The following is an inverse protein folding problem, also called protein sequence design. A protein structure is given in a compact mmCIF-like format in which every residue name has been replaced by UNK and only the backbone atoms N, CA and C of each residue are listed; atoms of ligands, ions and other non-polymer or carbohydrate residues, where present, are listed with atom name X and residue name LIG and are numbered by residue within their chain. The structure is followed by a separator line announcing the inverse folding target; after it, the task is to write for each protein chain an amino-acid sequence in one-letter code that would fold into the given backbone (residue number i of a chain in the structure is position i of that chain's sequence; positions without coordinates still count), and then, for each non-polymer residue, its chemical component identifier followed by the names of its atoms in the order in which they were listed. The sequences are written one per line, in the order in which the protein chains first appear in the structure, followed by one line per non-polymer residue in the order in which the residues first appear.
data_IF_887603763231
#
_entry.id   IF_887603763231
#
_cell.length_a   1.000
_cell.length_b   1.000
_cell.length_c   1.000
_cell.angle_alpha   90.00
_cell.angle_beta   90.00
_cell.angle_gamma   90.00
#
_symmetry.space_group_name_H-M   'P 1'
#
loop_
_entity.id
_entity.type
_entity.pdbx_description
1 polymer ?
#
# COMPACT_ATOMS: atom_id res chain seq x y z
N UNK A 1 -7.86 -4.96 21.50
CA UNK A 1 -8.28 -5.05 23.11
C UNK A 1 -7.08 -5.62 23.63
N UNK A 2 -6.38 -6.04 23.53
CA UNK A 2 -5.41 -7.27 24.09
C UNK A 2 -4.07 -6.39 24.85
N UNK A 3 -3.49 -5.57 24.08
CA UNK A 3 -1.89 -5.50 23.92
C UNK A 3 -1.96 -3.68 25.13
N UNK A 4 -3.20 -2.93 24.96
CA UNK A 4 -3.17 -1.80 25.70
C UNK A 4 -3.19 -2.68 27.27
N UNK A 5 -4.23 -3.46 27.71
CA UNK A 5 -4.52 -3.72 28.67
C UNK A 5 -2.74 -4.60 29.30
N UNK A 6 -2.19 -5.24 28.42
CA UNK A 6 -1.01 -5.68 29.09
C UNK A 6 0.05 -5.11 29.08
N UNK A 7 0.55 -3.86 28.09
CA UNK A 7 1.22 -2.75 28.71
C UNK A 7 0.58 -1.85 29.81
N UNK A 8 -0.49 -2.02 30.45
CA UNK A 8 -1.27 -1.05 31.46
C UNK A 8 -0.98 -2.44 32.66
N UNK A 9 -0.79 -3.39 32.42
CA UNK A 9 -0.23 -4.20 33.92
C UNK A 9 1.03 -4.00 33.82
N UNK A 10 2.16 -3.61 33.24
CA UNK A 10 3.16 -3.15 33.30
C UNK A 10 3.42 -1.62 33.81
N UNK A 11 2.53 -0.88 33.50
CA UNK A 11 2.41 0.48 33.98
C UNK A 11 0.34 0.76 34.52
N UNK A 12 0.42 0.78 35.71
CA UNK A 12 -0.75 0.57 36.58
C UNK A 12 -1.34 1.75 36.69
N UNK A 13 -0.46 2.83 36.22
CA UNK A 13 -1.09 3.72 36.51
C UNK A 13 -1.46 5.03 35.27
N UNK A 14 -1.15 4.09 34.11
CA UNK A 14 -1.32 4.43 32.70
C UNK A 14 -2.88 4.44 31.95
N UNK A 15 -3.36 5.87 31.60
CA UNK A 15 -4.86 5.08 30.59
C UNK A 15 -4.29 5.77 29.44
N UNK A 16 -4.92 4.76 28.92
CA UNK A 16 -4.55 4.97 27.04
C UNK A 16 -6.17 5.16 26.65
N UNK A 17 -6.01 6.24 25.81
CA UNK A 17 -7.60 6.21 25.41
C UNK A 17 -7.12 6.36 23.79
N UNK A 18 -7.79 5.18 23.24
CA UNK A 18 -7.91 5.30 21.62
C UNK A 18 -8.82 6.09 21.00
N UNK A 19 -8.19 6.63 20.01
CA UNK A 19 -9.07 7.95 19.42
C UNK A 19 -8.90 6.67 17.91
N UNK A 20 -9.91 6.30 17.11
CA UNK A 20 -10.06 5.44 15.87
C UNK A 20 -11.32 6.05 15.10
N UNK A 21 -11.30 7.38 14.59
CA UNK A 21 -12.55 8.29 13.18
C UNK A 21 -12.54 7.36 12.25
N UNK A 22 -13.57 7.37 11.42
CA UNK A 22 -13.88 6.48 10.36
C UNK A 22 -13.32 7.49 8.83
N UNK A 23 -12.94 8.68 8.92
CA UNK A 23 -11.88 9.17 8.31
C UNK A 23 -10.67 9.99 8.94
N UNK A 24 -9.82 9.02 9.78
CA UNK A 24 -8.52 9.08 10.39
C UNK A 24 -7.46 10.08 10.27
N UNK A 25 -7.38 10.58 9.15
CA UNK A 25 -6.62 11.07 7.94
C UNK A 25 -6.76 12.42 8.37
N UNK A 26 -7.99 12.90 7.73
CA UNK A 26 -8.77 14.15 7.82
C UNK A 26 -8.82 15.28 9.04
N UNK A 27 -9.31 13.82 10.23
CA UNK A 27 -9.40 14.21 11.31
C UNK A 27 -7.72 14.51 11.94
N UNK A 28 -6.78 13.72 11.71
CA UNK A 28 -5.35 13.64 12.71
C UNK A 28 -5.15 15.04 11.73
N UNK A 29 -5.21 15.73 10.35
CA UNK A 29 -4.34 16.88 9.80
C UNK A 29 -5.70 18.29 10.11
N UNK A 30 -6.91 17.93 10.78
CA UNK A 30 -7.34 18.84 11.48
C UNK A 30 -6.90 18.94 13.03
N UNK A 31 -6.95 18.22 13.48
CA UNK A 31 -5.76 18.35 14.84
C UNK A 31 -4.57 18.94 15.04
N UNK A 32 -4.14 18.26 14.02
CA UNK A 32 -2.49 18.98 13.77
C UNK A 32 -2.57 20.36 13.41
N UNK A 33 -3.64 20.84 12.64
CA UNK A 33 -3.44 22.30 12.03
C UNK A 33 -4.09 23.29 13.54
N UNK A 34 -5.02 22.66 14.05
CA UNK A 34 -5.07 23.21 15.25
C UNK A 34 -4.17 23.14 16.75
N UNK A 35 -3.03 22.32 16.67
CA UNK A 35 -2.28 21.83 17.65
C UNK A 35 -2.81 21.00 18.56
N UNK A 36 -3.82 20.62 18.25
CA UNK A 36 -4.65 18.83 18.88
C UNK A 36 -4.03 18.19 18.53
N UNK A 37 -2.53 17.77 18.97
CA UNK A 37 -2.02 16.47 18.52
C UNK A 37 -1.54 15.54 19.95
N UNK A 38 -2.36 14.52 19.44
CA UNK A 38 -2.67 13.07 19.89
C UNK A 38 -1.14 12.71 20.82
N UNK A 39 -0.95 12.37 21.60
CA UNK A 39 0.84 11.98 22.63
C UNK A 39 1.31 10.94 21.38
N UNK A 40 0.57 10.04 21.18
CA UNK A 40 0.88 9.02 20.32
C UNK A 40 0.03 8.51 18.82
N UNK A 41 0.62 8.25 17.63
CA UNK A 41 0.20 8.60 16.69
C UNK A 41 0.43 7.60 15.38
N UNK A 42 -0.42 7.12 14.50
CA UNK A 42 0.04 6.56 13.53
C UNK A 42 0.56 7.19 12.46
N UNK A 43 1.62 7.08 12.28
CA UNK A 43 2.32 7.71 11.47
C UNK A 43 2.88 6.84 9.80
N UNK A 44 2.45 7.40 8.41
CA UNK A 44 2.95 6.57 7.03
C UNK A 44 4.25 7.74 6.96
N UNK A 45 5.29 7.16 7.39
CA UNK A 45 6.86 7.94 7.74
C UNK A 45 7.54 8.40 6.22
N UNK A 46 6.85 7.33 5.26
CA UNK A 46 7.81 7.56 3.48
C UNK A 46 6.14 8.69 3.04
N UNK A 47 5.12 9.09 3.68
CA UNK A 47 3.70 9.29 3.06
C UNK A 47 4.96 11.21 3.18
N UNK A 48 4.31 11.88 1.70
CA UNK A 48 4.24 12.99 1.71
C UNK A 48 3.59 13.81 3.06
N UNK A 49 2.48 13.82 2.73
CA UNK A 49 1.84 14.77 3.85
C UNK A 49 2.13 14.91 5.33
N UNK A 50 2.22 12.97 5.88
CA UNK A 50 3.17 13.31 7.03
C UNK A 50 4.76 13.44 7.61
N UNK A 51 5.24 13.57 6.29
CA UNK A 51 7.21 14.40 6.24
C UNK A 51 6.88 15.91 6.45
N UNK A 52 5.64 16.66 5.87
CA UNK A 52 5.48 17.88 6.36
C UNK A 52 5.66 18.02 7.68
N UNK A 53 4.72 17.35 8.66
CA UNK A 53 4.64 17.01 10.22
C UNK A 53 6.34 16.70 10.42
N UNK A 54 6.75 16.18 10.34
CA UNK A 54 8.33 15.86 10.36
C UNK A 54 9.55 16.76 10.62
N UNK A 55 9.07 17.53 9.27
CA UNK A 55 9.68 18.73 9.41
C UNK A 55 9.69 19.75 10.26
N UNK A 56 8.05 19.98 10.44
CA UNK A 56 7.65 21.10 11.60
C UNK A 56 7.96 20.75 12.68
N UNK A 57 8.97 19.69 13.14
CA UNK A 57 9.36 19.54 14.24
C UNK A 57 8.51 18.82 15.46
N UNK A 58 6.99 18.53 15.02
CA UNK A 58 5.71 17.70 15.83
C UNK A 58 5.90 16.74 16.39
N UNK A 59 6.91 15.49 15.90
CA UNK A 59 7.36 14.35 16.25
C UNK A 59 8.58 14.49 16.72
N UNK A 60 8.64 13.51 17.54
CA UNK A 60 10.22 13.06 18.48
C UNK A 60 10.44 12.45 17.84
N UNK A 61 12.62 12.77 17.97
CA UNK A 61 13.44 12.15 17.48
C UNK A 61 13.90 10.87 17.62
N UNK A 62 13.49 9.67 17.29
CA UNK A 62 13.58 8.26 17.68
C UNK A 62 15.20 8.13 17.07
N UNK A 63 15.68 8.41 16.75
CA UNK A 63 17.04 7.87 16.19
C UNK A 63 18.16 7.71 17.46
N UNK A 64 18.23 6.45 17.47
CA UNK A 64 19.48 5.74 18.01
C UNK A 64 18.65 5.49 19.81
N UNK A 65 17.48 4.98 19.54
CA UNK A 65 16.97 4.34 20.80
C UNK A 65 17.03 2.55 20.05
N UNK A 66 17.06 1.83 21.35
CA UNK A 66 17.18 0.36 20.83
C UNK A 66 16.59 -0.52 20.39
N UNK A 67 14.93 0.33 20.47
CA UNK A 67 14.26 -0.73 20.37
C UNK A 67 14.18 -0.92 18.72
N UNK A 68 14.58 0.30 17.59
CA UNK A 68 14.71 0.60 16.50
C UNK A 68 15.14 -1.24 15.66
N UNK A 69 16.07 -1.55 16.37
CA UNK A 69 16.85 -2.47 15.99
C UNK A 69 16.00 -3.99 15.91
N UNK A 70 14.91 -3.59 16.40
CA UNK A 70 13.83 -4.78 16.05
C UNK A 70 13.70 -5.04 14.89
N UNK A 71 13.19 -3.88 14.03
CA UNK A 71 12.76 -3.72 13.27
C UNK A 71 14.10 -3.95 11.72
N UNK A 72 13.38 -4.66 10.39
CA UNK A 72 14.29 -5.16 9.32
C UNK A 72 15.04 -3.87 8.74
N UNK A 73 15.96 -4.11 8.24
CA UNK A 73 16.68 -2.85 7.68
C UNK A 73 16.22 -1.99 6.99
N UNK A 74 15.29 -2.85 5.75
CA UNK A 74 14.53 -2.03 4.91
C UNK A 74 13.76 -0.94 5.35
N UNK A 75 12.99 -1.53 6.16
CA UNK A 75 11.93 -0.83 7.03
C UNK A 75 12.49 0.27 7.78
N UNK A 76 13.66 0.22 8.15
CA UNK A 76 14.28 1.51 9.22
C UNK A 76 14.60 2.27 7.90
N UNK A 77 14.89 1.95 7.08
CA UNK A 77 15.88 2.59 5.37
C UNK A 77 14.18 3.32 5.13
N UNK A 78 13.25 2.92 5.23
CA UNK A 78 11.69 3.60 4.46
C UNK A 78 10.96 4.82 5.42
N UNK A 79 11.40 4.30 6.98
CA UNK A 79 11.37 5.38 7.89
C UNK A 79 12.39 6.56 8.31
N UNK A 80 13.24 6.12 7.38
CA UNK A 80 14.51 7.58 7.78
C UNK A 80 13.79 8.33 7.07
N UNK A 81 13.72 9.94 7.74
CA UNK A 81 13.65 11.23 6.53
C UNK A 81 14.82 11.48 6.21
N UNK A 82 14.64 12.67 5.89
CA UNK A 82 15.07 13.54 4.54
C UNK A 82 16.54 13.83 5.39
N UNK A 83 16.51 14.20 6.56
CA UNK A 83 17.09 14.60 7.47
C UNK A 83 18.47 13.88 8.32
N UNK A 84 17.92 12.38 7.34
CA UNK A 84 18.97 10.73 8.60
C UNK A 84 18.36 11.04 9.89
N UNK A 85 16.89 11.05 10.30
CA UNK A 85 16.42 10.70 11.56
C UNK A 85 15.12 10.06 11.69
N UNK A 86 14.71 9.23 12.50
CA UNK A 86 13.69 8.11 12.29
C UNK A 86 12.50 8.98 13.32
N UNK A 87 11.24 9.41 13.16
CA UNK A 87 10.37 9.52 13.62
C UNK A 87 9.23 9.07 13.91
N UNK A 88 9.37 7.71 13.51
CA UNK A 88 8.05 6.29 13.42
C UNK A 88 9.10 5.32 13.94
N UNK A 89 8.48 4.24 15.02
CA UNK A 89 8.99 3.09 14.63
C UNK A 89 8.27 2.47 13.73
N UNK A 90 8.66 1.38 12.83
CA UNK A 90 7.93 0.77 12.03
C UNK A 90 7.47 -0.65 12.69
N UNK A 91 6.38 -1.14 12.30
CA UNK A 91 5.80 -2.61 12.72
C UNK A 91 5.72 -3.25 11.36
N UNK A 92 4.63 -2.74 10.45
CA UNK A 92 4.17 -3.64 9.51
C UNK A 92 4.63 -2.89 7.59
N UNK A 93 5.42 -3.49 6.90
CA UNK A 93 5.41 -3.57 5.82
C UNK A 93 3.93 -4.27 4.67
N UNK A 94 3.36 -3.14 4.17
CA UNK A 94 2.36 -3.49 3.13
C UNK A 94 3.03 -3.58 1.64
N UNK A 95 2.39 -4.46 0.79
CA UNK A 95 2.46 -4.56 -0.26
C UNK A 95 1.50 -4.85 -1.40
N UNK A 96 1.36 -4.93 -2.68
CA UNK A 96 0.07 -5.00 -3.24
C UNK A 96 0.14 -5.88 -4.42
N UNK A 97 -1.04 -6.95 -4.53
CA UNK A 97 -0.62 -8.01 -5.64
C UNK A 97 -2.43 -8.43 -6.02
N UNK A 98 -1.95 -9.46 -6.76
CA UNK A 98 -3.48 -10.30 -7.03
C UNK A 98 -3.60 -11.66 -6.03
N UNK A 99 -4.67 -11.12 -5.03
CA UNK A 99 -5.16 -12.34 -4.66
C UNK A 99 -5.80 -13.60 -5.86
N UNK A 100 -5.82 -14.72 -5.66
CA UNK A 100 -6.11 -16.08 -6.22
C UNK A 100 -6.69 -16.97 -5.25
N UNK A 101 -7.89 -17.50 -6.02
CA UNK A 101 -8.88 -18.31 -5.40
C UNK A 101 -8.06 -20.10 -5.68
N UNK A 102 -7.50 -20.46 -5.11
CA UNK A 102 -6.44 -21.63 -5.28
C UNK A 102 -7.75 -22.89 -5.85
N UNK A 103 -9.04 -23.16 -5.12
CA UNK A 103 -9.87 -23.97 -5.47
C UNK A 103 -9.99 -23.68 -6.92
N UNK A 104 -10.72 -22.70 -7.02
CA UNK A 104 -10.97 -22.03 -8.37
C UNK A 104 -9.73 -22.32 -9.50
N UNK A 105 -8.63 -22.37 -8.91
CA UNK A 105 -7.42 -23.03 -9.73
C UNK A 105 -7.28 -23.86 -10.27
N UNK A 106 -7.48 -24.78 -9.38
CA UNK A 106 -7.07 -26.44 -9.22
C UNK A 106 -8.36 -26.84 -10.00
N UNK A 107 -9.49 -27.09 -9.95
CA UNK A 107 -10.79 -26.79 -10.77
C UNK A 107 -10.87 -26.54 -12.13
N UNK A 108 -10.14 -25.43 -12.55
CA UNK A 108 -9.87 -25.06 -13.63
C UNK A 108 -8.44 -25.51 -14.10
N UNK A 109 -7.63 -26.35 -13.27
CA UNK A 109 -6.62 -27.34 -13.65
C UNK A 109 -5.23 -26.15 -14.36
N UNK A 110 -5.42 -24.88 -13.56
CA UNK A 110 -4.31 -23.71 -13.69
C UNK A 110 -3.29 -23.49 -12.83
N UNK A 111 -2.16 -22.71 -12.93
CA UNK A 111 -1.48 -22.64 -12.08
C UNK A 111 -1.48 -21.04 -12.03
N UNK A 112 -0.33 -20.67 -10.64
CA UNK A 112 -1.05 -19.22 -10.55
C UNK A 112 0.33 -18.21 -11.74
N UNK A 113 0.09 -17.57 -12.21
CA UNK A 113 1.02 -16.83 -12.98
C UNK A 113 1.82 -16.20 -12.64
N UNK A 114 3.39 -16.29 -12.95
CA UNK A 114 4.49 -15.42 -12.70
C UNK A 114 4.89 -14.35 -13.99
N UNK A 115 4.40 -14.57 -15.09
CA UNK A 115 4.52 -13.61 -15.74
C UNK A 115 3.53 -12.65 -16.80
N UNK A 116 3.60 -11.64 -17.03
CA UNK A 116 2.44 -10.54 -17.95
C UNK A 116 1.76 -11.80 -18.51
N UNK A 117 2.32 -12.56 -19.80
CA UNK A 117 1.87 -13.29 -20.56
C UNK A 117 0.93 -14.28 -19.83
N UNK A 118 1.68 -15.19 -18.69
CA UNK A 118 1.05 -16.18 -18.24
C UNK A 118 -0.06 -15.70 -17.33
N UNK A 119 -0.66 -14.16 -16.94
CA UNK A 119 -1.42 -13.86 -16.61
C UNK A 119 -2.41 -13.18 -17.02
N UNK A 120 -2.38 -13.17 -18.40
CA UNK A 120 -3.72 -12.69 -19.76
C UNK A 120 -3.62 -13.83 -20.02
N UNK A 121 -2.99 -15.23 -20.18
CA UNK A 121 -3.43 -16.56 -20.54
C UNK A 121 -4.10 -17.25 -19.48
N UNK A 122 -3.73 -16.87 -18.25
CA UNK A 122 -4.80 -17.89 -17.34
C UNK A 122 -5.98 -16.92 -17.16
N UNK A 123 -6.27 -15.66 -17.34
CA UNK A 123 -7.75 -14.97 -16.93
C UNK A 123 -8.16 -15.47 -18.83
N UNK A 124 -7.49 -15.12 -19.99
CA UNK A 124 -8.15 -16.20 -20.80
C UNK A 124 -8.80 -17.77 -20.73
N UNK A 125 -8.08 -18.30 -20.01
CA UNK A 125 -8.43 -19.57 -20.03
C UNK A 125 -9.66 -19.59 -18.68
N UNK A 126 -9.72 -18.84 -17.70
CA UNK A 126 -11.18 -18.62 -17.19
C UNK A 126 -12.11 -18.27 -17.86
N UNK A 127 -11.96 -17.29 -19.04
CA UNK A 127 -13.23 -17.12 -19.64
C UNK A 127 -13.57 -18.03 -20.63
N UNK A 128 -12.53 -18.84 -21.42
CA UNK A 128 -13.20 -20.00 -22.06
C UNK A 128 -13.64 -21.39 -21.33
N UNK A 129 -13.73 -21.16 -19.83
CA UNK A 129 -14.34 -22.05 -18.85
C UNK A 129 -15.72 -21.47 -18.13
N UNK A 130 -15.91 -20.31 -19.00
CA UNK A 130 -17.29 -19.46 -18.50
C UNK A 130 -17.26 -18.46 -17.16
N UNK A 131 -16.23 -17.95 -17.10
CA UNK A 131 -16.00 -16.83 -16.32
C UNK A 131 -15.99 -15.86 -16.69
N UNK A 132 -17.27 -15.07 -17.08
CA UNK A 132 -16.80 -13.97 -18.11
C UNK A 132 -16.05 -12.68 -17.40
N UNK A 133 -15.88 -12.57 -16.42
CA UNK A 133 -15.23 -11.17 -15.85
C UNK A 133 -14.27 -11.91 -14.84
N UNK A 134 -13.01 -12.94 -15.42
CA UNK A 134 -11.94 -13.37 -14.02
C UNK A 134 -11.38 -12.69 -13.15
N UNK A 135 -11.55 -11.14 -13.26
CA UNK A 135 -10.92 -10.34 -12.15
C UNK A 135 -11.73 -9.25 -12.01
N UNK A 136 -10.91 -9.29 -10.43
CA UNK A 136 -12.05 -7.72 -10.30
C UNK A 136 -10.85 -7.00 -9.36
N UNK A 137 -11.21 -5.39 -9.29
CA UNK A 137 -10.18 -4.98 -8.40
C UNK A 137 -11.09 -3.54 -7.52
N UNK A 138 -11.11 -2.61 -6.38
CA UNK A 138 -11.43 -1.73 -5.97
C UNK A 138 -11.44 -0.83 -7.09
N UNK A 139 -11.96 -0.34 -8.10
CA UNK A 139 -12.44 0.66 -8.96
C UNK A 139 -13.10 2.31 -8.61
N UNK A 140 -13.76 1.63 -7.38
CA UNK A 140 -14.47 3.37 -6.60
C UNK A 140 -13.70 4.06 -5.56
N UNK A 141 -12.96 2.74 -4.62
CA UNK A 141 -12.66 3.36 -3.58
C UNK A 141 -11.03 3.54 -3.64
N UNK A 142 -10.47 2.81 -4.14
CA UNK A 142 -8.61 2.48 -4.52
C UNK A 142 -8.04 2.60 -5.30
N UNK A 143 -8.51 3.19 -6.62
CA UNK A 143 -8.41 2.65 -7.71
C UNK A 143 -7.10 3.93 -8.10
N UNK A 144 -7.02 4.95 -7.08
CA UNK A 144 -5.68 5.35 -6.80
C UNK A 144 -4.64 4.77 -6.56
N UNK A 145 -4.52 3.99 -5.62
CA UNK A 145 -3.89 3.23 -5.31
C UNK A 145 -3.05 2.36 -6.10
N UNK A 146 -3.99 1.36 -6.69
CA UNK A 146 -4.04 0.55 -7.91
C UNK A 146 -3.35 1.08 -8.66
N UNK A 147 -3.49 1.74 -9.70
CA UNK A 147 -3.08 2.29 -10.56
C UNK A 147 -1.71 3.56 -10.61
N UNK A 148 -1.26 3.86 -9.17
CA UNK A 148 -0.12 3.98 -8.34
C UNK A 148 0.79 2.95 -8.50
N UNK A 149 0.23 1.65 -7.82
CA UNK A 149 1.62 0.77 -7.56
C UNK A 149 1.73 -0.01 -9.35
N UNK A 150 0.54 -0.09 -10.45
CA UNK A 150 1.15 -0.53 -11.58
C UNK A 150 1.84 -0.02 -12.29
N UNK A 151 1.82 2.05 -11.92
CA UNK A 151 2.72 2.49 -12.68
C UNK A 151 4.34 2.28 -12.20
N UNK A 152 4.33 1.96 -11.14
CA UNK A 152 5.30 1.87 -10.23
C UNK A 152 6.03 0.88 -10.35
N UNK A 153 5.30 -0.01 -10.56
CA UNK A 153 5.58 -2.06 -11.51
C UNK A 153 6.27 -1.05 -12.52
N UNK A 154 5.92 -0.89 -13.65
CA UNK A 154 6.46 -0.44 -14.69
C UNK A 154 7.59 0.03 -14.77
N UNK A 155 7.75 1.51 -14.06
CA UNK A 155 8.41 2.40 -13.91
C UNK A 155 8.79 2.44 -12.52
N UNK A 156 9.85 1.97 -11.70
CA UNK A 156 9.84 2.41 -10.03
C UNK A 156 10.38 3.76 -9.52
N UNK A 157 10.90 4.39 -11.08
CA UNK A 157 11.93 5.85 -10.77
C UNK A 157 10.63 6.80 -11.42
N UNK A 158 9.27 6.51 -11.53
CA UNK A 158 8.15 7.26 -12.70
C UNK A 158 8.03 8.70 -11.62
N UNK A 159 8.42 9.00 -10.34
CA UNK A 159 8.18 10.07 -9.95
C UNK A 159 9.55 11.10 -10.50
N UNK A 160 10.40 10.36 -10.51
CA UNK A 160 11.73 11.14 -11.14
C UNK A 160 11.67 11.73 -12.48
N UNK A 161 11.11 11.12 -13.13
CA UNK A 161 10.29 11.35 -14.54
C UNK A 161 9.63 12.22 -14.85
N UNK A 162 8.83 12.34 -14.00
CA UNK A 162 7.53 13.03 -13.33
C UNK A 162 8.04 14.55 -12.99
N UNK A 163 9.30 14.61 -12.19
CA UNK A 163 9.53 15.96 -11.94
C UNK A 163 10.74 16.22 -13.25
N UNK A 164 11.53 15.43 -13.99
CA UNK A 164 11.70 15.93 -14.39
C UNK A 164 11.18 16.63 -16.19
N UNK A 165 9.98 15.99 -16.39
CA UNK A 165 8.76 16.49 -17.25
C UNK A 165 7.92 17.88 -16.85
N UNK A 166 7.73 17.77 -15.00
CA UNK A 166 7.34 19.48 -15.16
C UNK A 166 8.11 20.47 -15.00
N UNK A 167 9.69 20.29 -14.79
CA UNK A 167 10.65 21.29 -14.81
C UNK A 167 10.88 21.10 -16.70
N UNK A 168 9.82 20.88 -17.61
CA UNK A 168 10.20 21.14 -19.41
C UNK A 168 10.93 20.00 -19.94
N UNK A 169 11.75 18.98 -19.32
CA UNK A 169 12.51 17.92 -19.83
C UNK A 169 11.81 17.02 -20.40
N UNK A 170 11.23 16.84 -21.68
CA UNK A 170 10.25 16.09 -22.75
C UNK A 170 8.44 16.45 -22.28
N UNK A 171 8.31 15.41 -22.71
CA UNK A 171 6.49 14.59 -22.55
C UNK A 171 6.92 13.84 -22.39
N UNK A 172 5.39 12.61 -22.02
CA UNK A 172 5.17 11.52 -22.16
C UNK A 172 5.04 10.86 -23.39
N UNK A 173 4.49 12.43 -24.09
CA UNK A 173 3.94 11.74 -25.75
C UNK A 173 5.36 11.16 -26.41
N UNK A 174 6.72 11.64 -26.04
CA UNK A 174 8.22 11.82 -26.62
C UNK A 174 8.09 10.05 -26.27
N UNK A 175 9.27 9.22 -27.33
CA UNK A 175 8.99 7.55 -27.10
C UNK A 175 10.03 7.37 -26.47
N UNK A 176 10.82 8.16 -25.73
CA UNK A 176 11.92 7.60 -24.37
C UNK A 176 10.90 8.19 -23.53
N UNK A 177 9.60 7.72 -23.17
CA UNK A 177 9.08 8.15 -21.60
C UNK A 177 7.82 7.79 -21.73
N UNK A 178 7.85 5.90 -22.18
CA UNK A 178 6.73 5.25 -22.73
C UNK A 178 5.64 5.34 -21.92
N UNK A 179 5.88 5.31 -19.91
CA UNK A 179 5.90 4.91 -19.04
C UNK A 179 3.97 4.75 -18.85
N UNK A 180 3.40 6.52 -19.24
CA UNK A 180 2.45 6.05 -19.31
C UNK A 180 1.46 5.86 -20.52
N UNK A 181 1.67 5.32 -21.84
CA UNK A 181 1.67 4.46 -22.30
C UNK A 181 1.21 3.17 -22.33
N UNK A 182 2.51 2.71 -22.06
CA UNK A 182 2.72 1.46 -20.79
C UNK A 182 1.55 0.82 -20.06
N UNK A 183 1.70 1.92 -19.10
CA UNK A 183 0.38 2.20 -17.61
C UNK A 183 -0.80 1.59 -18.83
N UNK A 184 -1.07 2.64 -19.12
CA UNK A 184 -2.58 2.73 -20.14
C UNK A 184 -2.90 1.45 -20.78
N UNK A 185 -1.91 1.00 -21.31
CA UNK A 185 -2.43 -0.03 -22.24
C UNK A 185 -2.24 -1.25 -21.26
N UNK A 186 -1.30 -1.72 -20.21
CA UNK A 186 -1.60 -2.80 -19.05
C UNK A 186 -3.34 -2.48 -18.09
N UNK A 187 -3.48 -1.29 -18.11
CA UNK A 187 -4.40 -1.25 -16.92
C UNK A 187 -6.12 -1.51 -17.90
N UNK A 188 -5.82 -1.18 -19.13
CA UNK A 188 -6.93 -1.22 -20.57
C UNK A 188 -6.98 -2.77 -20.77
N UNK A 189 -6.26 -3.84 -20.76
CA UNK A 189 -5.77 -5.00 -20.85
C UNK A 189 -6.23 -5.62 -19.72
N UNK A 190 -6.32 -5.26 -18.47
CA UNK A 190 -6.42 -5.86 -17.34
C UNK A 190 -8.45 -5.61 -17.12
N UNK A 191 -8.42 -4.31 -17.58
CA UNK A 191 -10.13 -4.54 -17.40
C UNK A 191 -10.69 -4.82 -18.28
N UNK A 192 -10.22 -5.43 -19.49
CA UNK A 192 -10.89 -6.03 -20.46
C UNK A 192 -11.86 -7.31 -19.87
N UNK A 193 -10.91 -8.31 -18.33
CA UNK A 193 -11.35 -9.52 -17.78
C UNK A 193 -11.70 -8.82 -16.31
N UNK A 194 -12.51 -7.47 -16.23
CA UNK A 194 -13.31 -6.76 -15.11
C UNK A 194 -14.41 -7.04 -15.56
N UNK A 195 -15.48 -6.94 -14.53
CA UNK A 195 -16.67 -5.75 -14.21
C UNK A 195 -16.68 -4.71 -15.40
N UNK A 196 -17.93 -4.62 -16.53
CA UNK A 196 -17.67 -3.53 -17.22
C UNK A 196 -18.07 -1.91 -16.71
N UNK A 197 -19.01 -2.23 -14.86
CA UNK A 197 -19.37 -1.02 -13.79
C UNK A 197 -18.30 -1.33 -12.97
N UNK A 198 -16.81 -1.41 -13.01
CA UNK A 198 -15.63 -1.96 -12.17
C UNK A 198 -15.79 0.11 -11.33
N UNK A 199 -15.81 0.64 -12.27
CA UNK A 199 -15.88 2.06 -11.22
C UNK A 199 -16.58 2.30 -10.23
N UNK A 200 -17.85 1.61 -10.54
CA UNK A 200 -18.82 1.74 -9.16
C UNK A 200 -18.45 0.35 -8.24
N UNK A 201 -17.69 -0.56 -8.46
CA UNK A 201 -17.60 -1.69 -7.55
C UNK A 201 -16.14 -1.24 -6.55
N UNK A 202 -16.55 -1.28 -4.89
CA UNK A 202 -15.62 -0.93 -4.45
C UNK A 202 -15.26 -1.85 -2.93
N UNK A 203 -14.10 -1.73 -2.58
CA UNK A 203 -13.49 -3.16 -1.60
C UNK A 203 -14.21 -4.20 -0.95
N UNK A 204 -15.39 -3.47 -0.12
CA UNK A 204 -16.15 -3.93 0.38
C UNK A 204 -16.93 -5.28 -0.46
N UNK A 205 -17.54 -5.01 -1.82
CA UNK A 205 -18.49 -5.36 -2.47
C UNK A 205 -17.03 -6.87 -2.95
N UNK A 206 -15.60 -6.05 -3.35
CA UNK A 206 -15.11 -6.92 -4.06
C UNK A 206 -14.16 -8.05 -3.49
N UNK A 207 -14.36 -8.04 -2.05
CA UNK A 207 -14.21 -8.93 -0.77
C UNK A 207 -14.95 -10.03 -0.90
N UNK A 208 -16.36 -9.36 -0.56
CA UNK A 208 -17.28 -10.36 -0.50
C UNK A 208 -17.40 -11.47 -1.73
N UNK A 209 -17.45 -10.41 -2.71
CA UNK A 209 -17.30 -11.28 -4.30
C UNK A 209 -16.40 -12.40 -4.68
N UNK A 210 -15.03 -11.80 -4.01
CA UNK A 210 -13.89 -12.28 -3.83
C UNK A 210 -14.12 -13.93 -3.19
N UNK A 211 -14.81 -13.98 -1.79
CA UNK A 211 -14.95 -14.45 -0.50
C UNK A 211 -15.98 -15.83 -1.18
N UNK A 212 -17.34 -15.33 -2.18
CA UNK A 212 -17.98 -16.24 -2.36
C UNK A 212 -18.01 -16.60 -3.59
N UNK A 213 -16.69 -16.58 -4.34
CA UNK A 213 -15.86 -17.28 -5.26
C UNK A 213 -16.43 -16.89 -6.81
N UNK A 214 -16.81 -15.64 -6.78
CA UNK A 214 -17.25 -14.87 -7.95
C UNK A 214 -16.64 -14.71 -8.90
N UNK A 215 -15.41 -14.43 -8.33
CA UNK A 215 -13.60 -13.76 -8.99
C UNK A 215 -12.84 -14.84 -8.82
N UNK A 216 -11.80 -15.35 -9.66
CA UNK A 216 -10.94 -16.52 -9.56
C UNK A 216 -9.62 -15.63 -9.30
N UNK A 217 -9.79 -14.22 -9.06
CA UNK A 217 -8.52 -13.43 -9.24
C UNK A 217 -8.88 -11.77 -8.86
N UNK A 218 -8.42 -11.28 -7.82
CA UNK A 218 -8.68 -10.31 -7.18
C UNK A 218 -7.26 -8.94 -7.02
N UNK A 219 -7.00 -8.21 -7.23
CA UNK A 219 -6.01 -7.13 -7.49
C UNK A 219 -6.39 -6.26 -5.93
N UNK A 220 -5.21 -6.08 -5.19
CA UNK A 220 -5.24 -5.85 -3.89
C UNK A 220 -4.39 -5.60 -2.96
N UNK A 221 -4.77 -4.81 -1.53
CA UNK A 221 -3.20 -5.17 -0.75
C UNK A 221 -3.29 -5.77 0.04
N UNK A 222 -1.84 -6.11 0.93
CA UNK A 222 -1.96 -7.16 1.59
C UNK A 222 -3.11 -6.96 3.23
N UNK A 223 -3.70 -5.86 3.26
CA UNK A 223 -4.23 -5.54 4.02
C UNK A 223 -5.90 -5.90 4.04
N UNK A 224 -5.85 -6.48 2.50
CA UNK A 224 -7.36 -6.78 2.15
C UNK A 224 -7.32 -8.40 2.79
N UNK A 225 -6.39 -8.96 3.70
CA UNK A 225 -6.04 -10.02 4.16
C UNK A 225 -7.57 -10.56 5.26
N UNK A 226 -7.11 -9.63 5.90
CA UNK A 226 -7.91 -9.40 7.62
C UNK A 226 -9.20 -9.39 6.79
N UNK A 227 -9.89 -8.54 6.13
CA UNK A 227 -11.34 -8.69 5.70
C UNK A 227 -11.37 -9.90 4.86
N UNK A 228 -10.73 -10.62 4.24
CA UNK A 228 -11.32 -11.84 3.32
C UNK A 228 -11.09 -13.12 4.65
N UNK A 229 -10.35 -12.86 5.30
CA UNK A 229 -9.97 -13.98 6.50
C UNK A 229 -11.54 -13.81 7.07
N UNK A 230 -11.84 -12.79 7.53
CA UNK A 230 -13.16 -12.51 7.88
C UNK A 230 -14.65 -12.79 7.43
N UNK A 231 -14.66 -12.44 6.16
CA UNK A 231 -15.53 -13.03 5.44
C UNK A 231 -15.48 -14.69 4.86
N UNK A 232 -14.37 -15.30 4.48
CA UNK A 232 -14.41 -16.51 4.83
C UNK A 232 -13.04 -17.43 5.27
N UNK A 233 -13.04 -17.46 6.19
CA UNK A 233 -12.12 -18.32 6.97
C UNK A 233 -11.42 -19.81 7.00
N UNK A 234 -12.27 -20.03 5.76
CA UNK A 234 -11.84 -21.23 4.57
C UNK A 234 -11.41 -21.06 3.51
N UNK A 235 -11.42 -20.02 2.96
CA UNK A 235 -10.86 -19.94 1.44
C UNK A 235 -9.64 -19.92 1.30
N UNK A 236 -9.39 -20.89 0.82
CA UNK A 236 -8.07 -21.32 0.45
C UNK A 236 -7.24 -20.21 -0.80
N UNK A 237 -6.64 -19.00 0.04
CA UNK A 237 -6.10 -18.33 -1.38
C UNK A 237 -5.06 -17.57 -1.17
N UNK A 238 -3.92 -17.80 -1.83
CA UNK A 238 -2.72 -16.94 -2.02
C UNK A 238 -2.53 -15.30 -3.09
N UNK A 239 -1.80 -14.68 -2.45
CA UNK A 239 -1.26 -13.39 -3.01
C UNK A 239 0.20 -13.75 -4.15
N UNK A 240 -0.06 -13.44 -5.27
CA UNK A 240 1.07 -13.05 -5.55
C UNK A 240 1.61 -11.66 -6.15
N UNK A 241 2.73 -11.65 -6.57
CA UNK A 241 2.83 -9.98 -7.43
C UNK A 241 2.01 -10.05 -8.21
N UNK A 242 2.02 -8.23 -9.10
CA UNK A 242 1.54 -8.39 -9.84
C UNK A 242 2.69 -8.29 -11.23
N UNK A 243 2.34 -9.02 -12.18
CA UNK A 243 3.47 -8.97 -12.99
C UNK A 243 3.72 -8.03 -14.25
N UNK A 244 4.79 -7.35 -13.91
CA UNK A 244 5.47 -6.00 -14.95
C UNK A 244 5.17 -6.53 -16.30
N UNK A 245 4.43 -5.85 -17.29
CA UNK A 245 3.83 -5.95 -18.35
C UNK A 245 5.26 -5.49 -19.17
N UNK A 246 6.00 -4.82 -19.21
CA UNK A 246 7.09 -4.91 -19.44
C UNK A 246 8.93 -4.98 -19.45
N UNK A 247 9.04 -5.32 -18.17
CA UNK A 247 10.39 -5.71 -17.70
C UNK A 247 10.44 -6.81 -16.60
N UNK A 248 11.72 -6.47 -15.52
CA UNK A 248 11.62 -7.37 -14.84
C UNK A 248 10.26 -6.99 -13.52
N UNK A 249 10.04 -7.76 -12.65
CA UNK A 249 9.02 -7.65 -11.63
C UNK A 249 9.95 -7.02 -10.43
N UNK A 250 9.43 -5.94 -9.80
CA UNK A 250 9.76 -5.30 -8.92
C UNK A 250 8.58 -5.09 -7.53
N UNK A 251 8.82 -5.62 -6.38
CA UNK A 251 7.82 -5.70 -5.47
C UNK A 251 6.83 -3.64 -4.97
N UNK A 252 5.91 -3.44 -5.34
CA UNK A 252 5.31 -1.93 -4.27
C UNK A 252 5.46 -2.24 -2.94
N UNK A 253 6.42 -1.83 -2.06
CA UNK A 253 6.49 -2.07 -0.57
C UNK A 253 5.53 -0.52 -0.19
N UNK A 254 4.94 -0.74 0.99
CA UNK A 254 5.23 0.48 1.82
C UNK A 254 5.12 0.37 3.53
N UNK A 255 5.54 1.45 4.36
CA UNK A 255 5.06 1.31 5.66
C UNK A 255 4.34 1.56 6.07
N UNK A 256 3.24 0.35 6.78
CA UNK A 256 1.93 0.70 6.31
C UNK A 256 1.77 1.01 8.03
N UNK A 257 2.17 0.21 8.91
CA UNK A 257 1.92 0.35 10.18
C UNK A 257 3.27 0.84 11.18
N UNK A 258 3.16 2.29 11.62
CA UNK A 258 4.34 2.87 11.87
C UNK A 258 3.60 3.48 13.29
N UNK A 259 4.25 3.56 14.41
CA UNK A 259 3.59 4.90 15.55
C UNK A 259 5.09 5.71 15.70
N UNK A 260 4.62 7.10 15.89
CA UNK A 260 5.51 7.92 16.99
C UNK A 260 5.10 8.73 17.66
N UNK A 261 5.56 9.60 18.19
CA UNK A 261 4.57 10.02 19.44
C UNK A 261 4.93 12.12 19.37
N UNK A 262 4.57 13.09 19.43
CA UNK A 262 4.52 14.22 19.60
C UNK A 262 5.34 14.40 20.79
N UNK A 263 6.07 15.62 20.22
CA UNK A 263 7.58 16.14 20.74
C UNK A 263 7.11 17.18 21.88
N UNK A 264 5.99 17.49 21.68
CA UNK A 264 5.56 18.34 22.53
C UNK A 264 4.10 17.80 23.41
N UNK A 265 4.67 16.39 23.86
CA UNK A 265 4.08 15.34 24.35
C UNK A 265 4.69 15.79 26.11
N UNK A 266 3.37 15.82 27.17
CA UNK A 266 3.62 15.37 28.51
C UNK A 266 4.79 14.37 28.99
N UNK A 267 4.30 13.41 28.15
CA UNK A 267 4.28 12.29 28.39
C UNK A 267 5.45 11.15 28.02
N UNK A 268 6.48 12.39 27.27
CA UNK A 268 7.53 11.34 26.61
C UNK A 268 7.85 9.99 26.63
N UNK A 269 8.31 9.63 28.49
CA UNK A 269 8.71 8.42 28.63
C UNK A 269 7.81 7.61 28.70
N UNK A 270 6.84 7.97 28.53
CA UNK A 270 5.44 6.74 28.35
C UNK A 270 5.46 6.66 27.28
N UNK A 271 5.12 7.68 26.23
CA UNK A 271 5.29 7.63 24.84
C UNK A 271 6.33 6.54 24.10
N UNK A 272 7.53 6.68 25.07
CA UNK A 272 8.82 5.84 24.41
C UNK A 272 8.86 4.00 24.91
N UNK A 273 8.16 4.15 26.06
CA UNK A 273 7.95 2.70 26.94
C UNK A 273 6.55 2.02 26.23
N UNK A 274 5.96 2.50 25.52
CA UNK A 274 4.52 2.05 24.29
C UNK A 274 5.30 1.46 22.93
N UNK A 275 6.01 2.79 22.59
CA UNK A 275 6.91 2.20 21.52
C UNK A 275 7.52 0.86 21.69
N UNK A 276 8.69 0.98 22.49
CA UNK A 276 9.35 -0.40 22.92
C UNK A 276 8.85 -1.41 23.29
N UNK A 277 7.66 -1.49 24.16
CA UNK A 277 6.35 -2.46 24.45
C UNK A 277 6.22 -2.99 23.01
N UNK A 278 5.61 -2.25 22.01
CA UNK A 278 5.02 -2.66 21.36
C UNK A 278 5.71 -3.36 20.00
N UNK A 279 6.72 -2.85 19.94
CA UNK A 279 8.28 -3.49 19.47
C UNK A 279 8.77 -4.94 19.45
N UNK A 280 8.14 -5.19 21.34
CA UNK A 280 8.73 -6.39 21.31
C UNK A 280 7.85 -7.92 20.64
N UNK A 281 8.78 -8.69 20.01
CA UNK A 281 8.08 -9.53 18.69
C UNK A 281 7.50 -10.22 20.01
N UNK A 282 7.14 -11.04 21.05
CA UNK A 282 5.74 -12.13 21.76
C UNK A 282 4.53 -10.47 22.10
N UNK A 283 4.57 -9.59 21.75
CA UNK A 283 3.93 -8.74 21.85
C UNK A 283 3.10 -8.22 20.35
N UNK A 284 3.96 -7.93 19.62
CA UNK A 284 3.77 -8.11 18.13
C UNK A 284 3.07 -9.37 17.15
N UNK A 285 3.55 -10.61 17.56
CA UNK A 285 2.48 -11.64 17.74
C UNK A 285 1.49 -11.72 17.67
N UNK A 286 0.88 -11.57 18.99
CA UNK A 286 -0.68 -10.67 18.70
C UNK A 286 -1.11 -9.76 18.00
N UNK A 287 -0.22 -8.70 17.29
CA UNK A 287 -1.08 -8.10 16.01
C UNK A 287 -0.77 -8.96 15.20
N UNK A 288 0.27 -9.73 14.47
CA UNK A 288 0.58 -10.48 13.53
C UNK A 288 -0.63 -11.69 13.43
N UNK A 289 -0.92 -12.59 14.29
CA UNK A 289 -1.82 -13.56 13.96
C UNK A 289 -2.95 -12.75 13.90
N UNK A 290 -3.72 -11.41 14.04
CA UNK A 290 -5.08 -10.95 13.49
C UNK A 290 -5.08 -9.81 12.01
N UNK A 291 -3.64 -9.50 11.80
CA UNK A 291 -3.49 -8.78 10.89
C UNK A 291 -2.91 -9.35 9.76
N UNK A 292 -3.45 -8.60 8.44
CA UNK A 292 -3.28 -9.41 7.21
C UNK A 292 -1.74 -8.25 6.73
N UNK A 293 -1.48 -7.51 7.12
CA UNK A 293 -0.08 -6.66 6.94
C UNK A 293 1.01 -7.64 7.54
N UNK A 294 2.10 -8.06 6.78
CA UNK A 294 3.04 -8.48 6.83
C UNK A 294 4.24 -7.37 7.90
N UNK A 295 4.68 -8.20 8.91
CA UNK A 295 5.38 -7.54 9.96
C UNK A 295 7.00 -7.58 9.11
N UNK A 296 7.74 -6.26 10.42
CA UNK A 296 8.98 -5.87 9.90
C UNK A 296 9.74 -5.91 10.77
N UNK A 297 9.10 -6.26 12.47
CA UNK A 297 9.59 -6.75 13.61
C UNK A 297 10.81 -8.18 13.73
N UNK A 298 11.42 -8.16 13.47
CA UNK A 298 12.39 -9.43 13.61
C UNK A 298 12.16 -10.28 14.62
N UNK A 299 11.81 -11.61 14.39
CA UNK A 299 11.68 -12.95 15.19
C UNK A 299 10.37 -13.03 15.34
N UNK A 300 9.47 -12.04 15.32
CA UNK A 300 7.73 -12.37 14.91
C UNK A 300 7.59 -13.64 13.86
N UNK A 301 6.88 -14.21 13.98
CA UNK A 301 6.46 -15.80 13.17
C UNK A 301 5.27 -15.20 12.44
N UNK A 302 5.55 -14.80 11.11
CA UNK A 302 3.97 -14.46 10.53
C UNK A 302 3.60 -15.72 9.68
N UNK A 303 2.64 -16.07 9.57
CA UNK A 303 2.11 -17.14 9.59
C UNK A 303 1.03 -17.25 8.73
N UNK A 304 0.44 -15.97 7.77
CA UNK A 304 -0.96 -16.00 7.10
C UNK A 304 -0.51 -16.53 5.58
N UNK A 305 -1.11 -17.74 6.02
CA UNK A 305 -0.56 -18.81 4.45
C UNK A 305 -0.93 -18.04 3.08
N UNK A 306 -1.95 -17.20 2.84
CA UNK A 306 -2.40 -16.53 2.02
C UNK A 306 -1.29 -15.62 1.45
N UNK A 307 -0.67 -15.34 2.54
CA UNK A 307 0.26 -13.98 2.06
C UNK A 307 1.84 -14.54 2.45
N UNK A 308 2.03 -15.45 2.77
CA UNK A 308 3.61 -16.20 2.63
C UNK A 308 4.43 -15.80 1.75
N UNK A 309 4.70 -16.14 0.41
CA UNK A 309 5.31 -15.83 -0.34
C UNK A 309 5.41 -14.14 -0.55
N UNK A 310 4.79 -13.52 -0.43
CA UNK A 310 4.76 -12.10 -0.71
C UNK A 310 5.40 -11.41 0.23
N UNK A 311 4.87 -12.27 1.85
CA UNK A 311 6.10 -11.81 2.96
C UNK A 311 7.18 -12.31 3.03
N UNK A 312 7.98 -13.04 2.35
CA UNK A 312 8.91 -13.44 1.78
C UNK A 312 10.21 -12.52 1.02
N UNK A 313 9.18 -12.47 -0.30
CA UNK A 313 9.65 -11.35 -1.13
C UNK A 313 10.03 -9.75 -1.00
N UNK A 314 8.96 -9.06 0.08
CA UNK A 314 8.69 -7.79 1.02
C UNK A 314 10.21 -7.79 1.66
N UNK A 315 10.99 -8.88 2.03
CA UNK A 315 12.05 -8.90 2.76
C UNK A 315 13.44 -9.19 2.13
N UNK A 316 13.19 -9.38 0.59
CA UNK A 316 14.05 -9.27 -0.28
C UNK A 316 14.26 -7.72 -1.03
N UNK A 317 15.44 -7.55 -1.85
CA UNK A 317 16.15 -6.58 -2.20
C UNK A 317 15.58 -6.48 -3.59
N UNK A 318 14.70 -6.72 -4.17
CA UNK A 318 13.95 -6.78 -5.51
C UNK A 318 12.03 -6.12 -5.03
N UNK A 319 12.45 -4.63 -4.20
CA UNK A 319 11.63 -4.19 -3.91
C UNK A 319 11.44 -2.52 -3.81
N UNK A 320 10.72 -1.31 -3.98
CA UNK A 320 10.65 -0.29 -3.86
C UNK A 320 9.84 0.27 -3.10
N UNK A 321 9.80 1.53 -2.84
CA UNK A 321 8.81 2.57 -2.25
C UNK A 321 8.15 2.86 -3.35
N UNK A 322 6.20 2.50 -2.75
CA UNK A 322 5.50 2.71 -3.33
C UNK A 322 5.60 4.66 -3.94
N UNK A 323 5.08 4.81 -5.41
CA UNK A 323 5.34 6.52 -5.41
C UNK A 323 5.15 7.46 -4.97
N UNK A 324 3.93 7.06 -3.98
CA UNK A 324 2.70 8.15 -3.14
C UNK A 324 3.67 8.86 -2.35
N UNK A 325 5.08 8.31 -1.96
CA UNK A 325 6.07 8.70 -0.97
C UNK A 325 6.82 9.78 -1.40
N UNK A 326 6.52 10.36 -3.19
CA UNK A 326 7.77 10.95 -3.57
C UNK A 326 6.74 11.83 -4.43
N UNK A 327 5.75 11.55 -5.02
CA UNK A 327 4.68 12.87 -5.43
C UNK A 327 4.73 13.58 -4.31
N UNK A 328 4.14 15.07 -4.85
CA UNK A 328 3.47 15.97 -4.15
C UNK A 328 2.18 16.07 -3.79
N UNK A 329 1.53 16.43 -2.76
CA UNK A 329 0.37 16.61 -2.11
C UNK A 329 -0.83 16.61 -3.17
N UNK A 330 -1.81 16.05 -3.44
CA UNK A 330 -2.63 15.85 -3.85
C UNK A 330 -2.36 15.62 -5.32
N UNK A 331 -0.89 15.05 -6.13
CA UNK A 331 -0.87 14.59 -7.02
C UNK A 331 -1.81 13.49 -7.86
N UNK A 332 -1.82 12.69 -7.10
CA UNK A 332 -2.03 11.34 -6.89
C UNK A 332 -3.71 11.06 -7.09
N UNK A 333 -4.63 11.80 -6.48
CA UNK A 333 -5.61 12.47 -6.41
C UNK A 333 -6.43 13.15 -7.58
N UNK A 334 -5.81 13.75 -8.09
CA UNK A 334 -5.84 14.81 -9.73
C UNK A 334 -5.45 13.98 -10.37
N UNK A 335 -4.17 13.01 -10.68
CA UNK A 335 -4.30 11.99 -11.72
C UNK A 335 -5.62 10.87 -12.07
N UNK A 336 -5.63 10.42 -10.63
CA UNK A 336 -6.74 9.37 -10.80
C UNK A 336 -7.82 9.59 -11.17
N UNK A 337 -8.33 10.68 -11.56
CA UNK A 337 -9.20 11.26 -12.23
C UNK A 337 -8.97 11.22 -13.75
N UNK A 338 -8.04 11.03 -14.26
CA UNK A 338 -7.84 10.68 -15.61
C UNK A 338 -7.70 9.66 -15.95
N UNK A 339 -7.10 8.85 -14.71
CA UNK A 339 -7.07 7.11 -14.92
C UNK A 339 -9.14 6.41 -14.97
N UNK A 340 -9.60 7.13 -14.01
CA UNK A 340 -10.92 7.18 -14.22
C UNK A 340 -11.12 7.10 -15.81
N UNK A 341 -11.02 7.88 -16.96
CA UNK A 341 -11.27 8.81 -17.70
C UNK A 341 -10.80 7.54 -18.64
N UNK A 342 -9.90 7.26 -18.42
CA UNK A 342 -9.38 6.74 -19.80
C UNK A 342 -9.91 5.08 -19.02
N UNK A 343 -10.43 4.56 -17.91
CA UNK A 343 -10.87 3.46 -17.99
C UNK A 343 -12.38 3.62 -18.62
N UNK A 344 -12.53 4.78 -18.89
CA UNK A 344 -14.78 4.66 -19.72
C UNK A 344 -14.24 4.94 -20.85
N UNK A 345 -13.45 5.87 -21.24
CA UNK A 345 -13.47 6.28 -22.98
C UNK A 345 -12.12 5.38 -23.29
N UNK A 346 -11.33 5.17 -22.69
CA UNK A 346 -10.08 4.62 -23.58
C UNK A 346 -9.08 5.29 -24.31
N UNK A 347 -9.31 6.92 -24.19
CA UNK A 347 -8.27 7.75 -24.29
C UNK A 347 -7.01 7.57 -23.92
N UNK A 348 -5.73 6.85 -24.55
CA UNK A 348 -4.32 7.23 -23.82
C UNK A 348 -4.03 7.93 -24.31
N UNK A 349 -4.17 8.88 -25.14
CA UNK A 349 -3.32 10.49 -25.41
C UNK A 349 -4.13 11.16 -24.55
N UNK A 350 -5.28 11.35 -24.33
CA UNK A 350 -6.09 12.80 -23.34
C UNK A 350 -5.10 12.01 -22.02
N UNK A 351 -4.59 10.87 -21.30
CA UNK A 351 -4.29 10.62 -20.07
C UNK A 351 -2.37 11.48 -20.08
N UNK A 352 -1.80 10.78 -20.97
CA UNK A 352 -0.82 11.22 -21.54
C UNK A 352 -0.85 13.32 -21.13
N UNK A 353 -1.39 13.63 -22.21
CA UNK A 353 -1.75 15.13 -22.32
C UNK A 353 -2.25 15.63 -20.82
N UNK A 354 -2.59 15.36 -20.22
CA UNK A 354 -2.94 15.78 -18.52
C UNK A 354 -2.15 15.06 -17.37
N UNK A 355 -1.58 13.87 -17.98
CA UNK A 355 -0.36 13.76 -16.95
C UNK A 355 0.71 14.92 -17.19
N UNK A 356 1.69 15.29 -18.72
CA UNK A 356 2.40 16.23 -18.58
C UNK A 356 1.76 17.69 -17.98
N UNK A 357 0.70 17.72 -18.17
CA UNK A 357 0.21 18.87 -17.19
C UNK A 357 -0.03 19.17 -15.72
N UNK A 358 -0.34 17.86 -15.06
CA UNK A 358 -0.22 17.79 -13.96
C UNK A 358 1.14 18.05 -13.18
N UNK A 359 2.39 17.27 -14.11
CA UNK A 359 3.71 17.71 -13.47
C UNK A 359 4.04 18.63 -14.02
N UNK A 360 3.75 19.17 -14.71
CA UNK A 360 3.96 20.99 -15.28
C UNK A 360 2.93 21.52 -13.87
N UNK A 361 2.00 21.71 -13.66
CA UNK A 361 1.70 22.24 -12.69
C UNK A 361 2.14 21.89 -11.18
N UNK A 362 2.31 21.09 -10.35
CA UNK A 362 3.01 20.72 -9.15
C UNK A 362 4.10 20.24 -9.48
N UNK A 363 5.28 20.84 -10.51
CA UNK A 363 6.68 20.83 -10.08
C UNK A 363 7.43 22.34 -10.59
N UNK A 364 6.82 22.78 -11.58
CA UNK A 364 6.99 24.37 -11.98
C UNK A 364 6.90 24.80 -10.84
N UNK A 365 6.79 25.17 -9.97
CA UNK A 365 6.53 26.34 -8.79
C UNK A 365 8.14 27.22 -8.18
#
# INVERSE_FOLDING_TARGET
DVIIPKFQEEHPNVEIKVVSPSDAETVFFTRVSTNDIPDIMSIYPAEYSYRVIMKDGLLADLSGKDFLSRATDTAIEYSTYDDGKIYAMPYGLSSYGIYCNMDLFEEAGLETPTTWDELISCLDAFKEKGTDTPLIFDGKGSLNQFAERLIGIIDENFADVCEEVGNGNGSFADADKPQVREFSEALLKLAEYAPKDILGIGRDQGTADFCNGVYPMYIGGTFYMADIMAGNPDLNCKMIPIPNPVGEHHLPINVDIALGYSANTKYPEICEDFLEFMSRPEIYQLMADNEGTPTCIEGVNYQIDGLMDISEQIKGDNTFLTLVNFWPSGWRNEWTIYVQNLLSDGDVDALITETDRICEQYYNQ
#
